data_IF_691888240731
#
_entry.id   IF_691888240731
#
_cell.length_a   1.000
_cell.length_b   1.000
_cell.length_c   1.000
_cell.angle_alpha   90.00
_cell.angle_beta   90.00
_cell.angle_gamma   90.00
#
_symmetry.space_group_name_H-M   'P 1'
#
loop_
_entity.id
_entity.type
_entity.pdbx_description
1 polymer ?
#
# COMPACT_ATOMS: atom_id res chain seq x y z
N UNK A 1 0.79 -27.63 12.61
CA UNK A 1 0.20 -27.25 11.40
C UNK A 1 1.13 -25.98 11.24
N UNK A 2 1.87 -25.16 10.44
CA UNK A 2 2.54 -24.04 9.85
C UNK A 2 0.84 -22.92 10.06
N UNK A 3 0.93 -22.10 10.72
CA UNK A 3 0.13 -20.96 10.64
C UNK A 3 0.48 -19.89 9.60
N UNK A 4 -0.05 -20.20 8.21
CA UNK A 4 0.23 -19.34 7.53
C UNK A 4 -0.76 -18.73 6.77
N UNK A 5 -0.94 -17.80 6.42
CA UNK A 5 -1.91 -16.49 5.46
C UNK A 5 -1.38 -16.77 4.17
N UNK A 6 -2.00 -16.61 2.55
CA UNK A 6 -2.08 -16.88 1.65
C UNK A 6 -2.92 -15.33 1.19
N UNK A 7 -1.68 -14.27 1.02
CA UNK A 7 -2.05 -13.18 0.61
C UNK A 7 -2.14 -13.08 -1.01
N UNK A 8 -2.89 -12.86 -1.92
CA UNK A 8 -3.13 -12.82 -3.09
C UNK A 8 -3.60 -11.55 -3.33
N UNK A 9 -3.20 -10.41 -4.28
CA UNK A 9 -2.90 -9.01 -4.88
C UNK A 9 -2.66 -8.97 -6.13
N UNK A 10 -3.69 -7.80 -6.80
CA UNK A 10 -3.12 -7.51 -8.14
C UNK A 10 -3.47 -5.76 -8.21
N UNK A 11 -3.46 -5.38 -9.10
CA UNK A 11 -3.45 -3.87 -9.44
C UNK A 11 -3.41 -3.72 -10.95
N UNK A 12 -4.50 -2.77 -11.22
CA UNK A 12 -5.22 -2.75 -12.57
C UNK A 12 -5.62 -0.75 -12.97
N UNK A 13 -5.09 -0.24 -13.60
CA UNK A 13 -5.23 0.94 -14.22
C UNK A 13 -6.66 1.13 -14.84
N UNK A 14 -7.52 2.09 -15.00
CA UNK A 14 -8.71 1.75 -15.65
C UNK A 14 -7.73 2.54 -17.16
N UNK A 15 -8.14 1.75 -18.20
CA UNK A 15 -7.96 2.03 -19.69
C UNK A 15 -7.41 3.88 -19.99
N UNK A 16 -8.38 4.46 -19.59
CA UNK A 16 -8.25 5.95 -20.25
C UNK A 16 -6.89 6.92 -19.12
N UNK A 17 -6.54 5.84 -18.06
CA UNK A 17 -5.88 6.85 -17.43
C UNK A 17 -4.17 6.65 -17.76
N UNK A 18 -3.24 7.76 -17.30
CA UNK A 18 -1.90 7.66 -17.52
C UNK A 18 -1.14 7.12 -16.38
N UNK A 19 -1.92 7.69 -14.97
CA UNK A 19 -0.82 6.98 -13.78
C UNK A 19 -2.21 6.37 -12.57
N UNK A 20 -1.51 5.30 -12.51
CA UNK A 20 -2.35 4.57 -11.50
C UNK A 20 -2.06 5.39 -9.72
N UNK A 21 -3.34 5.83 -9.85
CA UNK A 21 -3.25 6.55 -7.99
C UNK A 21 -3.51 6.02 -6.87
N UNK A 22 -3.89 4.84 -7.65
CA UNK A 22 -3.46 3.37 -6.35
C UNK A 22 -2.13 2.94 -5.97
N UNK A 23 -2.09 2.16 -4.50
CA UNK A 23 -0.79 2.10 -3.96
C UNK A 23 -1.21 0.77 -3.19
N UNK A 24 -1.06 -0.20 -3.26
CA UNK A 24 -0.86 -1.55 -2.57
C UNK A 24 0.48 -1.41 -1.78
N UNK A 25 0.39 -2.13 -0.91
CA UNK A 25 1.44 -2.66 0.09
C UNK A 25 1.37 -3.86 0.79
N UNK A 26 2.09 -5.12 0.26
CA UNK A 26 1.46 -6.35 0.61
C UNK A 26 1.92 -7.04 1.68
N UNK A 27 3.07 -6.38 2.59
CA UNK A 27 3.51 -6.50 3.97
C UNK A 27 5.18 -6.61 3.80
N UNK A 28 5.95 -6.09 2.30
CA UNK A 28 6.57 -6.87 2.29
C UNK A 28 7.18 -5.23 1.00
N UNK A 29 6.78 -5.09 0.07
CA UNK A 29 6.78 -4.53 -1.20
C UNK A 29 5.89 -3.50 -1.46
N UNK A 30 5.64 -2.13 -1.34
CA UNK A 30 5.17 -1.12 -2.17
C UNK A 30 5.23 -1.14 -3.65
N UNK A 31 3.55 -1.58 -3.80
CA UNK A 31 3.37 -1.47 -5.86
C UNK A 31 2.27 -0.54 -6.26
N UNK A 32 2.61 0.49 -7.25
CA UNK A 32 2.24 0.93 -7.68
C UNK A 32 2.34 0.81 -9.52
N UNK A 33 1.60 0.21 -10.24
CA UNK A 33 1.76 -0.72 -11.72
C UNK A 33 0.54 -0.13 -12.19
N UNK A 34 1.09 -0.10 -13.78
CA UNK A 34 -0.52 0.21 -14.89
C UNK A 34 -1.23 -1.04 -14.38
N UNK A 35 -0.17 -2.38 -14.59
CA UNK A 35 -0.97 -3.26 -14.54
C UNK A 35 0.10 -4.71 -13.80
N UNK A 36 -0.19 -4.77 -12.82
CA UNK A 36 0.00 -5.87 -11.75
C UNK A 36 -0.74 -7.02 -11.70
N UNK A 37 -0.71 -7.95 -12.27
CA UNK A 37 -1.19 -9.21 -12.34
C UNK A 37 -0.93 -9.90 -11.19
N UNK A 38 -2.03 -10.56 -10.72
CA UNK A 38 -2.70 -11.54 -9.49
C UNK A 38 -1.36 -12.01 -9.15
N UNK A 39 -0.50 -11.90 -8.36
CA UNK A 39 0.75 -12.55 -7.43
C UNK A 39 -0.10 -13.61 -6.28
N UNK A 40 0.96 -14.42 -5.68
CA UNK A 40 0.44 -14.64 -4.53
C UNK A 40 1.77 -14.99 -3.35
N UNK A 41 1.43 -14.38 -2.04
CA UNK A 41 2.12 -14.66 -1.31
C UNK A 41 2.19 -15.18 0.17
N UNK A 42 2.87 -16.31 0.50
CA UNK A 42 3.05 -16.79 2.39
C UNK A 42 3.01 -15.82 3.06
N UNK A 43 2.35 -15.61 3.76
CA UNK A 43 2.72 -15.12 4.77
C UNK A 43 2.53 -16.05 6.49
N UNK A 44 4.03 -15.78 7.32
CA UNK A 44 3.93 -16.66 8.19
C UNK A 44 4.44 -15.79 9.34
N UNK A 45 4.49 -14.73 9.21
CA UNK A 45 4.95 -13.42 10.39
C UNK A 45 3.05 -13.55 11.05
N UNK A 46 3.28 -13.92 12.68
CA UNK A 46 1.82 -13.17 13.34
C UNK A 46 1.13 -13.00 13.20
N UNK A 47 2.22 -11.44 12.74
CA UNK A 47 1.49 -10.15 12.61
C UNK A 47 1.64 -9.49 11.28
N UNK A 48 1.30 -8.96 10.51
CA UNK A 48 1.51 -8.27 9.38
C UNK A 48 0.58 -6.86 8.99
N UNK A 49 1.21 -6.36 8.51
CA UNK A 49 -0.04 -5.43 8.02
C UNK A 49 0.30 -5.29 6.14
N UNK A 50 -1.57 -5.57 5.64
CA UNK A 50 -1.42 -4.84 4.13
C UNK A 50 -1.81 -3.69 4.38
N UNK A 51 -1.86 -2.96 3.05
CA UNK A 51 -2.05 -1.93 2.82
C UNK A 51 -2.99 -1.05 1.10
N UNK A 52 -4.24 -0.62 1.45
CA UNK A 52 -4.28 -0.53 -0.22
C UNK A 52 -4.90 1.13 -0.06
N UNK A 53 -4.44 1.86 -0.35
CA UNK A 53 -4.81 3.05 -0.76
C UNK A 53 -5.13 4.19 -2.27
N UNK A 54 -6.57 4.59 -2.40
CA UNK A 54 -6.88 5.37 -3.79
C UNK A 54 -6.49 6.45 -3.33
N UNK A 55 -6.29 6.55 -4.81
CA UNK A 55 -5.70 8.24 -5.08
C UNK A 55 -7.13 9.28 -5.15
N UNK A 56 -6.98 10.69 -4.45
CA UNK A 56 -8.08 11.15 -4.78
C UNK A 56 -7.92 12.53 -6.03
N UNK A 57 -8.30 11.66 -6.84
CA UNK A 57 -8.57 12.61 -8.33
C UNK A 57 -8.65 13.83 -8.49
N UNK A 58 -8.73 14.69 -7.79
CA UNK A 58 -8.92 16.33 -7.89
C UNK A 58 -7.82 16.74 -7.12
N UNK A 59 -6.47 16.21 -6.39
CA UNK A 59 -5.17 16.37 -6.01
C UNK A 59 -4.58 16.74 -7.30
N UNK A 60 -3.31 17.70 -6.73
CA UNK A 60 -2.66 18.02 -7.61
C UNK A 60 -1.29 16.88 -8.13
N UNK A 61 -1.02 15.77 -7.30
CA UNK A 61 -0.16 14.45 -7.38
C UNK A 61 -0.57 13.58 -6.63
N UNK A 62 -1.66 12.85 -6.61
CA UNK A 62 -2.59 11.84 -5.71
C UNK A 62 -1.87 10.91 -5.59
N UNK A 63 -1.08 9.83 -6.86
CA UNK A 63 -0.03 9.26 -6.72
C UNK A 63 0.96 8.98 -6.14
N UNK A 64 1.67 10.64 -6.27
CA UNK A 64 2.91 10.36 -4.93
C UNK A 64 2.55 10.45 -3.65
N UNK A 65 1.12 11.12 -3.57
CA UNK A 65 0.99 10.95 -2.04
C UNK A 65 0.55 9.81 -1.27
N UNK A 66 -0.03 8.73 -2.21
CA UNK A 66 -0.56 7.71 -1.78
C UNK A 66 0.90 6.54 -1.79
N UNK A 67 1.80 6.81 -2.47
CA UNK A 67 3.26 6.22 -2.63
C UNK A 67 3.72 6.37 -1.47
N UNK A 68 4.22 7.68 -1.03
CA UNK A 68 4.41 8.40 0.12
C UNK A 68 4.00 7.40 1.16
N UNK A 69 2.89 7.39 1.82
CA UNK A 69 2.18 6.67 2.59
C UNK A 69 1.91 5.50 2.75
N UNK A 70 2.02 4.67 1.82
CA UNK A 70 2.70 3.54 1.93
C UNK A 70 4.17 3.25 1.73
N UNK A 71 4.96 4.11 1.58
CA UNK A 71 6.78 3.67 2.05
C UNK A 71 6.75 3.76 3.30
N UNK A 72 6.00 4.92 3.76
CA UNK A 72 6.14 5.22 4.91
C UNK A 72 5.74 3.91 5.95
N UNK A 73 4.73 3.58 6.18
CA UNK A 73 3.41 2.38 6.78
C UNK A 73 4.49 1.14 6.45
N UNK A 74 5.30 0.80 5.33
CA UNK A 74 5.79 -0.26 5.41
C UNK A 74 7.48 -0.21 5.65
N UNK A 75 8.03 1.05 6.66
CA UNK A 75 8.84 0.82 7.69
C UNK A 75 9.03 0.92 8.76
N UNK A 76 7.52 1.03 8.89
CA UNK A 76 6.83 1.16 10.48
C UNK A 76 7.25 -0.69 10.78
N UNK A 77 7.54 -0.44 12.01
CA UNK A 77 7.71 -1.55 12.76
C UNK A 77 6.44 -1.92 13.64
N UNK A 78 5.56 -1.24 14.08
CA UNK A 78 4.58 -1.10 14.95
C UNK A 78 3.51 -0.01 14.60
N UNK A 79 2.22 -0.33 14.39
CA UNK A 79 1.04 0.48 13.88
C UNK A 79 0.29 1.27 15.14
N UNK A 80 0.31 1.79 15.64
CA UNK A 80 -0.25 2.65 16.95
C UNK A 80 -1.14 3.52 16.73
N UNK A 81 -1.57 4.30 16.84
CA UNK A 81 -2.68 5.48 16.92
C UNK A 81 -1.54 6.80 16.72
N UNK A 82 -0.80 6.77 17.28
CA UNK A 82 -0.09 7.82 17.68
C UNK A 82 1.18 7.66 16.45
N UNK A 83 1.65 6.25 15.87
CA UNK A 83 2.24 6.44 15.04
C UNK A 83 1.45 7.05 13.56
N UNK A 84 0.11 6.92 12.98
CA UNK A 84 -0.72 7.43 12.49
C UNK A 84 -0.66 8.67 12.46
N UNK A 85 -0.90 9.41 13.91
CA UNK A 85 -0.85 11.14 13.78
C UNK A 85 0.47 11.80 13.60
N UNK A 86 1.70 11.03 13.91
CA UNK A 86 2.83 11.56 13.60
C UNK A 86 2.94 12.22 12.20
N UNK A 87 2.76 10.71 11.52
CA UNK A 87 3.06 10.84 10.00
C UNK A 87 2.08 11.87 9.36
N UNK A 88 0.81 11.65 9.60
CA UNK A 88 -0.24 12.78 9.22
C UNK A 88 0.07 13.96 9.09
N UNK A 89 1.16 14.58 10.67
CA UNK A 89 1.61 15.39 10.63
C UNK A 89 2.99 16.29 9.86
N UNK A 90 3.84 15.15 9.58
CA UNK A 90 4.73 15.74 8.71
C UNK A 90 4.73 15.12 7.20
N UNK A 91 2.90 15.17 7.14
CA UNK A 91 2.97 15.17 5.65
C UNK A 91 2.66 17.06 4.86
N UNK A 92 2.00 17.40 6.40
CA UNK A 92 1.32 18.49 5.90
C UNK A 92 2.36 19.81 5.83
#
# INVERSE_FOLDING_TARGET
>A
MENFCEITFCQQIGSNKRHNQDVLFNGEAVFQYKLKTTEKRLENRPHFIVGVADGISNSNRPEKANKLVMQLLSKMESLSRQTIYDNYNNIR
#
